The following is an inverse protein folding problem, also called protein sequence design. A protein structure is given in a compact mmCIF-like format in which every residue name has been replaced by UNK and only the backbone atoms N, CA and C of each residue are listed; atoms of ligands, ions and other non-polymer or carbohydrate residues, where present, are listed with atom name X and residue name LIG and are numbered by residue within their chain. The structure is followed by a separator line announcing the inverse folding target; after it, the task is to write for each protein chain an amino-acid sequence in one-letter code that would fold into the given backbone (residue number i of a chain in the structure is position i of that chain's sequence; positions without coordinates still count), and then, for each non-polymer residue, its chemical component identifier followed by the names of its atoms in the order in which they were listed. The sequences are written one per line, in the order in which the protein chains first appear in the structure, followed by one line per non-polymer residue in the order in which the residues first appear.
data_IF_119917256356
#
_entry.id   IF_119917256356
#
_cell.length_a   1.000
_cell.length_b   1.000
_cell.length_c   1.000
_cell.angle_alpha   90.00
_cell.angle_beta   90.00
_cell.angle_gamma   90.00
#
_symmetry.space_group_name_H-M   'P 1'
#
loop_
_entity.id
_entity.type
_entity.pdbx_description
1 polymer ?
#
# COMPACT_ATOMS: atom_id res chain seq x y z
N UNK A 1 26.26 -12.81 31.45
CA UNK A 1 25.34 -14.29 30.42
C UNK A 1 25.26 -13.20 29.36
N UNK A 2 25.25 -13.89 27.88
CA UNK A 2 24.37 -13.65 26.76
C UNK A 2 23.11 -14.55 26.40
N UNK A 3 21.98 -13.84 26.28
CA UNK A 3 21.60 -14.87 26.28
C UNK A 3 21.08 -14.92 24.36
N UNK A 4 21.47 -16.30 24.23
CA UNK A 4 21.17 -16.47 22.46
C UNK A 4 19.17 -16.34 22.31
N UNK A 5 18.70 -15.67 21.42
CA UNK A 5 18.17 -16.05 20.89
C UNK A 5 17.51 -16.83 19.69
N UNK A 6 16.68 -18.48 20.46
CA UNK A 6 16.84 -19.10 19.07
C UNK A 6 15.96 -19.18 17.92
N UNK A 7 17.02 -19.18 16.75
CA UNK A 7 16.67 -19.01 15.63
C UNK A 7 14.95 -19.73 15.37
N UNK A 8 14.04 -19.26 15.42
CA UNK A 8 12.54 -19.84 15.46
C UNK A 8 12.37 -19.80 13.85
N UNK A 9 12.78 -20.86 13.34
CA UNK A 9 12.44 -21.09 11.56
C UNK A 9 11.13 -21.29 12.08
N UNK A 10 9.96 -20.33 11.81
CA UNK A 10 8.70 -20.48 11.19
C UNK A 10 8.41 -21.13 10.22
N UNK A 11 8.03 -22.16 9.18
CA UNK A 11 7.69 -22.57 8.44
C UNK A 11 6.68 -22.20 7.49
N UNK A 12 5.54 -21.20 8.29
CA UNK A 12 4.85 -20.44 8.15
C UNK A 12 4.50 -19.05 7.34
N UNK A 13 6.14 -18.55 7.22
CA UNK A 13 6.36 -17.60 6.28
C UNK A 13 7.06 -18.44 4.86
N UNK A 14 6.21 -19.54 4.99
CA UNK A 14 6.49 -20.12 3.02
C UNK A 14 5.01 -18.74 2.52
N UNK A 15 5.50 -18.39 1.18
CA UNK A 15 4.86 -17.45 0.50
C UNK A 15 3.63 -18.20 0.34
N UNK A 16 2.59 -17.76 1.13
CA UNK A 16 1.22 -18.15 1.11
C UNK A 16 1.41 -17.88 -1.06
N UNK A 17 0.91 -18.72 -1.41
CA UNK A 17 0.80 -18.95 -2.94
C UNK A 17 -0.99 -18.60 -2.81
N UNK A 18 -1.66 -17.52 -2.79
CA UNK A 18 -3.26 -17.08 -2.81
C UNK A 18 -3.72 -18.12 -4.02
N UNK A 19 -4.39 -19.05 -3.67
CA UNK A 19 -5.22 -19.76 -4.58
C UNK A 19 -6.29 -19.25 -4.84
N UNK A 20 -6.25 -18.42 -6.07
CA UNK A 20 -7.55 -17.75 -6.67
C UNK A 20 -8.72 -18.75 -6.65
N UNK A 21 -9.88 -17.80 -6.99
CA UNK A 21 -10.47 -18.99 -7.21
C UNK A 21 -10.90 -19.34 -8.55
N UNK A 22 -11.13 -20.20 -9.18
CA UNK A 22 -11.19 -20.72 -10.77
C UNK A 22 -11.68 -19.52 -11.08
N UNK A 23 -11.60 -18.82 -11.96
CA UNK A 23 -11.56 -17.56 -13.13
C UNK A 23 -11.45 -16.50 -12.72
N UNK A 24 -10.80 -16.06 -11.39
CA UNK A 24 -10.70 -14.62 -11.57
C UNK A 24 -8.87 -14.57 -11.68
N UNK A 25 -8.39 -13.30 -12.73
CA UNK A 25 -7.75 -13.15 -12.67
C UNK A 25 -6.50 -12.93 -11.51
N UNK A 26 -5.35 -12.86 -11.68
CA UNK A 26 -4.70 -12.58 -10.52
C UNK A 26 -4.73 -11.05 -10.72
N UNK A 27 -4.36 -10.51 -9.48
CA UNK A 27 -3.91 -9.17 -9.10
C UNK A 27 -2.88 -8.94 -9.08
N UNK A 28 -2.41 -8.04 -10.16
CA UNK A 28 -0.92 -7.33 -10.13
C UNK A 28 -0.06 -6.91 -8.71
N UNK A 29 1.50 -7.54 -8.17
CA UNK A 29 1.52 -7.08 -7.57
C UNK A 29 1.96 -5.57 -7.30
N UNK A 30 1.97 -5.09 -5.90
CA UNK A 30 2.25 -3.33 -5.96
C UNK A 30 3.72 -3.16 -5.65
N UNK A 31 4.03 -2.36 -6.52
CA UNK A 31 5.23 -1.34 -6.93
C UNK A 31 6.15 -1.55 -5.71
N UNK A 32 5.81 -1.66 -4.27
CA UNK A 32 6.50 -1.53 -3.27
C UNK A 32 5.83 -2.03 -2.08
N UNK A 33 5.89 -3.56 -1.93
CA UNK A 33 5.86 -3.84 -0.97
C UNK A 33 6.02 -3.52 0.48
N UNK A 34 5.09 -3.12 1.24
CA UNK A 34 5.17 -2.58 3.00
C UNK A 34 4.47 -2.97 4.14
N UNK A 35 4.59 -2.97 5.06
CA UNK A 35 4.16 -3.36 6.24
C UNK A 35 3.54 -2.06 7.29
N UNK A 36 2.49 -1.77 8.02
CA UNK A 36 1.89 -1.42 8.86
C UNK A 36 1.74 0.02 8.14
N UNK A 37 1.33 -0.42 6.53
CA UNK A 37 0.73 0.44 6.44
C UNK A 37 -0.84 0.97 6.55
N UNK A 38 -1.43 2.17 6.43
CA UNK A 38 -2.69 1.80 6.16
C UNK A 38 -3.34 2.25 4.86
N UNK A 39 -4.98 2.08 5.14
CA UNK A 39 -5.59 1.99 3.21
C UNK A 39 -6.90 2.15 3.85
N UNK A 40 -7.59 3.21 2.95
CA UNK A 40 -9.08 2.94 2.66
C UNK A 40 -9.66 2.95 1.39
N UNK A 41 -10.67 2.82 1.63
CA UNK A 41 -11.72 2.79 -0.04
C UNK A 41 -12.29 4.24 -0.46
N UNK A 42 -12.03 4.91 -1.33
CA UNK A 42 -12.67 6.29 -1.27
C UNK A 42 -13.24 6.25 -2.87
N UNK A 43 -13.74 6.83 -3.36
CA UNK A 43 -14.43 6.96 -4.81
C UNK A 43 -13.44 8.18 -5.31
N UNK A 44 -12.83 7.92 -6.69
CA UNK A 44 -11.84 8.81 -7.12
C UNK A 44 -12.86 9.50 -8.67
N UNK A 45 -11.99 9.60 -9.37
CA UNK A 45 -11.96 10.10 -10.54
C UNK A 45 -11.74 8.76 -11.70
N UNK A 46 -12.38 8.30 -12.80
CA UNK A 46 -12.04 6.97 -13.57
C UNK A 46 -10.75 8.00 -14.22
N UNK A 47 -9.89 6.51 -14.90
CA UNK A 47 -8.52 6.81 -15.38
C UNK A 47 -9.21 8.02 -16.29
N UNK A 48 -8.15 9.24 -16.34
CA UNK A 48 -9.16 10.45 -17.34
C UNK A 48 -10.33 11.31 -17.10
N UNK A 49 -10.81 10.81 -16.06
CA UNK A 49 -11.95 11.62 -15.46
C UNK A 49 -11.32 12.60 -14.57
N UNK A 50 -12.49 13.61 -14.33
CA UNK A 50 -12.05 15.05 -13.60
C UNK A 50 -12.99 14.85 -12.52
N UNK A 51 -12.31 15.62 -11.30
CA UNK A 51 -13.48 15.93 -9.90
C UNK A 51 -14.30 17.07 -10.89
N UNK A 52 -15.95 17.03 -10.32
CA UNK A 52 -16.53 16.37 -9.44
C UNK A 52 -16.62 14.90 -9.40
N UNK A 53 -17.05 14.48 -10.50
CA UNK A 53 -17.14 12.93 -10.72
C UNK A 53 -16.44 12.06 -10.41
N UNK A 54 -16.25 11.71 -9.17
CA UNK A 54 -15.96 10.45 -8.31
C UNK A 54 -16.46 9.61 -7.73
N UNK A 55 -16.90 8.64 -8.97
CA UNK A 55 -17.71 7.53 -8.81
C UNK A 55 -16.88 5.99 -8.84
N UNK A 56 -15.87 6.12 -8.99
CA UNK A 56 -14.96 4.89 -8.78
C UNK A 56 -14.24 4.58 -7.78
N UNK A 57 -14.48 3.27 -6.95
CA UNK A 57 -14.04 2.75 -6.11
C UNK A 57 -12.22 2.50 -6.15
N UNK A 58 -11.78 2.87 -5.08
CA UNK A 58 -10.66 2.67 -5.17
C UNK A 58 -9.66 2.79 -4.04
N UNK A 59 -9.04 1.04 -3.67
CA UNK A 59 -8.16 1.57 -2.12
C UNK A 59 -6.82 2.30 -2.40
N UNK A 60 -7.15 3.19 -1.69
CA UNK A 60 -5.60 3.88 -1.57
C UNK A 60 -4.89 3.65 -0.57
N UNK A 61 -3.60 3.14 -0.27
CA UNK A 61 -2.64 2.83 0.45
C UNK A 61 -1.37 3.62 1.03
N UNK A 62 -1.12 4.35 2.09
CA UNK A 62 -0.16 5.36 2.30
C UNK A 62 0.73 5.08 3.41
N UNK A 63 1.55 5.03 3.56
CA UNK A 63 2.54 5.16 4.63
C UNK A 63 2.97 3.72 4.81
N UNK A 64 3.50 3.39 5.58
CA UNK A 64 4.41 1.98 5.97
C UNK A 64 5.65 1.55 5.98
N UNK A 65 6.42 0.98 5.93
CA UNK A 65 7.77 0.38 5.82
C UNK A 65 8.21 -0.64 5.03
N UNK A 66 9.36 -0.81 5.07
CA UNK A 66 9.82 -2.01 4.64
C UNK A 66 11.38 -2.34 5.42
N UNK A 67 12.05 -3.50 6.26
CA UNK A 67 13.16 -3.87 5.57
C UNK A 67 13.87 -4.40 4.98
N UNK A 68 15.30 -3.68 4.81
CA UNK A 68 15.93 -3.91 4.06
C UNK A 68 17.82 -4.19 4.09
N UNK A 69 16.82 -5.74 4.25
CA UNK A 69 17.55 -6.79 4.52
C UNK A 69 19.56 -6.61 3.89
N UNK A 70 19.42 -6.05 2.53
CA UNK A 70 20.32 -6.32 2.04
C UNK A 70 21.45 -5.66 2.33
N UNK A 71 21.72 -4.78 3.27
CA UNK A 71 22.23 -3.41 3.72
C UNK A 71 23.38 -3.78 5.01
N UNK A 72 23.97 -4.74 5.15
CA UNK A 72 25.04 -4.84 6.22
C UNK A 72 24.82 -5.63 7.41
N UNK A 73 25.45 -5.27 8.77
CA UNK A 73 25.22 -5.59 10.04
C UNK A 73 23.91 -5.10 10.70
N UNK A 74 23.47 -4.07 10.45
CA UNK A 74 22.02 -3.60 11.41
C UNK A 74 20.69 -3.37 9.92
N UNK A 75 19.47 -3.89 10.45
CA UNK A 75 18.56 -3.87 9.83
C UNK A 75 18.25 -2.61 9.31
N UNK A 76 18.10 -2.23 8.02
CA UNK A 76 17.63 -0.50 7.50
C UNK A 76 16.11 -0.58 7.36
N UNK A 77 15.66 0.62 8.19
CA UNK A 77 13.89 0.34 8.23
C UNK A 77 14.01 1.26 6.76
N UNK A 78 13.03 1.52 5.96
CA UNK A 78 12.94 2.40 4.51
C UNK A 78 11.31 2.51 4.82
N UNK A 79 11.17 3.79 5.62
CA UNK A 79 9.45 4.46 5.40
C UNK A 79 9.13 5.01 4.28
N UNK A 80 8.31 4.99 4.17
CA UNK A 80 7.31 5.13 2.64
C UNK A 80 6.40 6.75 2.96
N UNK A 81 6.71 7.49 2.08
CA UNK A 81 5.91 8.70 1.76
C UNK A 81 4.93 8.87 0.49
N UNK A 82 5.18 7.53 -0.39
CA UNK A 82 3.94 7.30 -1.18
C UNK A 82 2.86 7.01 -1.39
N UNK A 83 2.04 7.33 -2.12
CA UNK A 83 0.60 6.54 -1.92
C UNK A 83 0.47 6.04 -3.18
N UNK A 84 -0.50 4.60 -2.93
CA UNK A 84 -0.66 3.74 -4.25
C UNK A 84 -2.42 3.68 -4.26
N UNK A 85 -2.55 3.35 -5.63
CA UNK A 85 -4.00 3.65 -5.44
C UNK A 85 -4.08 2.07 -6.18
N UNK A 86 -5.47 1.67 -5.72
CA UNK A 86 -5.92 0.02 -6.38
C UNK A 86 -7.24 0.49 -6.88
N UNK A 87 -7.58 0.56 -8.15
CA UNK A 87 -8.79 0.18 -8.87
C UNK A 87 -9.28 -0.96 -8.78
N UNK A 88 -10.17 -0.97 -7.62
CA UNK A 88 -10.88 -1.96 -7.98
C UNK A 88 -11.42 -2.70 -8.43
N UNK A 89 -12.56 -2.07 -9.63
CA UNK A 89 -13.42 -2.56 -10.51
C UNK A 89 -12.13 -2.90 -11.93
N UNK A 90 -10.92 -2.21 -12.27
CA UNK A 90 -10.07 -2.47 -13.46
C UNK A 90 -9.22 -3.31 -12.80
N UNK A 91 -9.37 -4.09 -11.42
CA UNK A 91 -8.36 -4.63 -10.59
C UNK A 91 -6.51 -4.21 -10.88
N UNK A 92 -6.63 -3.47 -11.25
CA UNK A 92 -4.85 -2.66 -11.21
C UNK A 92 -4.80 -1.77 -10.60
N UNK A 93 -3.56 -1.37 -10.35
CA UNK A 93 -2.59 -0.24 -9.82
C UNK A 93 -2.74 1.01 -10.70
N UNK A 94 -3.05 2.19 -10.21
CA UNK A 94 -3.07 3.20 -11.11
C UNK A 94 -1.86 3.89 -11.15
N UNK A 95 -1.44 4.48 -11.91
CA UNK A 95 -0.18 5.43 -12.42
C UNK A 95 -0.44 6.89 -12.26
N UNK A 96 -1.47 7.40 -12.25
CA UNK A 96 -1.97 8.27 -12.43
C UNK A 96 -1.92 9.47 -10.84
N UNK A 97 -1.05 10.28 -10.50
CA UNK A 97 -0.68 11.49 -9.62
C UNK A 97 -1.91 11.82 -8.73
N UNK A 98 -3.35 11.39 -8.62
CA UNK A 98 -4.52 12.07 -8.13
C UNK A 98 -4.22 12.44 -6.96
N UNK A 99 -3.76 11.83 -5.98
CA UNK A 99 -3.45 12.00 -4.63
C UNK A 99 -1.77 12.24 -4.18
N UNK A 100 -1.73 13.62 -4.03
CA UNK A 100 0.00 14.01 -3.63
C UNK A 100 0.74 12.72 -2.09
N UNK A 101 1.92 12.71 -2.74
CA UNK A 101 3.03 12.18 -1.65
C UNK A 101 2.35 12.63 -0.14
N UNK A 102 2.49 11.77 0.98
CA UNK A 102 2.84 12.20 2.24
C UNK A 102 3.83 13.66 2.09
N UNK A 103 3.81 14.21 2.97
CA UNK A 103 5.36 15.29 3.22
C UNK A 103 6.47 14.43 4.07
N UNK A 104 6.26 13.48 5.01
CA UNK A 104 7.30 12.68 5.63
C UNK A 104 6.99 11.48 5.53
N UNK A 105 7.90 10.81 5.32
CA UNK A 105 7.71 9.13 5.31
C UNK A 105 7.48 8.78 6.68
N UNK A 106 6.45 7.62 7.03
CA UNK A 106 6.08 7.39 8.07
C UNK A 106 5.27 6.16 8.23
N UNK A 107 5.83 5.23 8.96
CA UNK A 107 5.19 3.82 9.32
C UNK A 107 3.77 3.56 9.48
N UNK A 108 3.38 4.83 10.75
CA UNK A 108 2.07 4.39 10.74
C UNK A 108 1.54 6.08 10.21
N UNK A 109 0.56 6.14 9.73
CA UNK A 109 -0.40 7.28 9.40
C UNK A 109 -1.72 6.95 10.12
N UNK A 110 -2.37 8.56 10.57
CA UNK A 110 -4.11 8.43 10.45
C UNK A 110 -4.40 8.69 9.20
N UNK A 111 -5.17 7.87 8.32
CA UNK A 111 -6.11 8.09 7.43
C UNK A 111 -7.84 8.50 7.53
N UNK A 112 -8.25 9.87 7.32
CA UNK A 112 -9.21 10.17 7.39
C UNK A 112 -10.19 10.24 6.01
N UNK A 113 -11.29 10.00 5.87
CA UNK A 113 -11.95 9.99 4.46
C UNK A 113 -13.36 11.38 5.04
N UNK A 114 -13.43 12.13 4.41
CA UNK A 114 -13.85 13.73 4.71
C UNK A 114 -14.87 13.95 2.87
N UNK A 115 -15.91 14.21 2.84
CA UNK A 115 -15.93 15.02 1.86
C UNK A 115 -15.65 16.77 1.85
N UNK A 116 -14.97 16.55 1.02
CA UNK A 116 -14.15 17.73 0.67
C UNK A 116 -14.49 18.84 -0.36
N UNK A 117 -14.78 19.96 -0.08
CA UNK A 117 -15.05 20.98 -1.63
C UNK A 117 -13.41 21.54 -1.82
N UNK A 118 -13.00 21.86 -2.89
CA UNK A 118 -11.95 21.96 -3.57
C UNK A 118 -12.68 23.72 -3.76
N UNK A 119 -11.47 24.69 -3.65
CA UNK A 119 -12.02 26.49 -3.43
C UNK A 119 -11.28 26.42 -4.89
N UNK A 120 -11.92 27.02 -5.78
CA UNK A 120 -10.91 27.55 -7.29
C UNK A 120 -9.67 28.66 -6.62
#
# INVERSE_FOLDING_TARGET
EVYRVPEQTDPRCSSHVSSHPPGQAPIGDMAEGRMGCQAAVVNLPSHKGAFPLANRPCAVVVGGERCDESSGDLPKVKQFKSVHIFDIEARAWRSDELVPDMSVPRTAAALCVGVGRIAA
#
